data_IF_457852702381
#
_entry.id   IF_457852702381
#
_cell.length_a   1.000
_cell.length_b   1.000
_cell.length_c   1.000
_cell.angle_alpha   90.00
_cell.angle_beta   90.00
_cell.angle_gamma   90.00
#
_symmetry.space_group_name_H-M   'P 1'
#
loop_
_entity.id
_entity.type
_entity.pdbx_description
1 polymer ?
#
# COMPACT_ATOMS: atom_id res chain seq x y z
N UNK A 1 8.99 -2.57 -40.77
CA UNK A 1 7.72 -2.06 -39.97
C UNK A 1 7.25 -3.02 -39.31
N UNK A 2 7.05 -3.29 -38.10
CA UNK A 2 5.71 -4.03 -37.26
C UNK A 2 6.18 -3.85 -35.73
N UNK A 3 5.81 -3.10 -34.82
CA UNK A 3 5.24 -2.73 -33.61
C UNK A 3 6.01 -3.10 -32.63
N UNK A 4 6.92 -2.24 -32.40
CA UNK A 4 7.14 -1.69 -31.16
C UNK A 4 5.90 -1.56 -30.13
N UNK A 5 5.26 -2.72 -30.02
CA UNK A 5 3.84 -2.00 -28.85
C UNK A 5 4.18 -1.64 -27.80
N UNK A 6 4.80 -0.26 -27.67
CA UNK A 6 4.60 0.08 -26.23
C UNK A 6 4.67 -0.46 -24.76
N UNK A 7 5.74 -0.97 -24.54
CA UNK A 7 6.41 -1.50 -23.65
C UNK A 7 6.73 -0.37 -22.09
N UNK A 8 5.15 0.54 -22.42
CA UNK A 8 5.61 1.43 -21.64
C UNK A 8 3.95 1.52 -20.54
N UNK A 9 2.83 0.54 -20.64
CA UNK A 9 2.01 0.50 -19.66
C UNK A 9 2.67 -0.43 -18.22
N UNK A 10 2.70 0.50 -17.00
CA UNK A 10 3.68 -0.90 -15.83
C UNK A 10 2.52 -1.60 -15.69
N UNK A 11 2.94 -2.63 -15.62
CA UNK A 11 1.65 -3.50 -15.77
C UNK A 11 0.81 -3.77 -14.86
N UNK A 12 0.85 -3.13 -13.82
CA UNK A 12 -0.75 -2.89 -13.53
C UNK A 12 -1.74 -1.95 -13.78
N UNK A 13 -1.33 -1.18 -15.19
CA UNK A 13 -1.85 -0.53 -15.77
C UNK A 13 -3.10 -1.19 -16.42
N UNK A 14 -2.68 -2.15 -17.31
CA UNK A 14 -3.05 -3.26 -18.00
C UNK A 14 -4.24 -4.07 -17.02
N UNK A 15 -3.31 -4.57 -15.55
CA UNK A 15 -4.83 -5.13 -15.16
C UNK A 15 -5.35 -4.34 -14.69
N UNK A 16 -5.28 -2.98 -14.40
CA UNK A 16 -6.74 -1.91 -13.98
C UNK A 16 -7.59 -1.76 -15.31
N UNK A 17 -7.20 -2.02 -16.54
CA UNK A 17 -7.98 -1.61 -17.72
C UNK A 17 -8.69 -2.89 -17.83
N UNK A 18 -7.96 -4.24 -17.60
CA UNK A 18 -8.95 -5.53 -17.57
C UNK A 18 -9.78 -5.79 -16.76
N UNK A 19 -9.51 -5.19 -15.30
CA UNK A 19 -10.71 -5.21 -14.31
C UNK A 19 -11.94 -4.31 -14.55
N UNK A 20 -11.27 -3.13 -15.26
CA UNK A 20 -12.68 -2.37 -15.48
C UNK A 20 -13.53 -2.23 -16.63
N UNK A 21 -13.43 -3.68 -17.56
CA UNK A 21 -14.06 -4.39 -18.64
C UNK A 21 -15.53 -5.19 -18.31
N UNK A 22 -15.94 -6.18 -18.86
CA UNK A 22 -16.66 -6.65 -18.38
C UNK A 22 -17.55 -7.02 -16.89
N UNK A 23 -18.80 -6.80 -16.68
CA UNK A 23 -19.53 -6.96 -15.34
C UNK A 23 -19.21 -7.80 -15.03
N UNK A 24 -18.74 -8.88 -15.22
CA UNK A 24 -17.98 -10.29 -14.24
C UNK A 24 -16.56 -9.89 -13.13
N UNK A 25 -15.83 -8.71 -14.32
CA UNK A 25 -14.34 -8.14 -13.52
C UNK A 25 -14.52 -7.37 -12.78
N UNK A 26 -15.77 -6.51 -13.05
CA UNK A 26 -16.15 -5.09 -11.84
C UNK A 26 -16.42 -5.79 -10.59
N UNK A 27 -16.94 -7.54 -10.41
CA UNK A 27 -17.37 -7.96 -9.34
C UNK A 27 -15.97 -8.62 -8.32
N UNK A 28 -15.10 -8.45 -9.28
CA UNK A 28 -13.68 -8.77 -8.55
C UNK A 28 -13.05 -7.67 -7.40
N UNK A 29 -13.06 -7.86 -6.36
CA UNK A 29 -12.86 -7.01 -5.24
C UNK A 29 -11.29 -6.80 -5.58
N UNK A 30 -10.42 -7.61 -5.53
CA UNK A 30 -9.07 -7.35 -5.61
C UNK A 30 -8.58 -8.86 -6.28
N UNK A 31 -7.51 -8.13 -7.15
CA UNK A 31 -6.29 -9.46 -7.49
C UNK A 31 -5.13 -9.82 -7.07
N UNK A 32 -4.58 -10.42 -6.56
CA UNK A 32 -2.94 -10.37 -6.59
C UNK A 32 -2.09 -11.27 -7.37
N UNK A 33 -1.03 -10.23 -8.07
CA UNK A 33 -0.04 -10.75 -8.63
C UNK A 33 0.61 -11.77 -7.83
N UNK A 34 0.59 -12.81 -8.14
CA UNK A 34 2.10 -13.45 -8.15
C UNK A 34 3.23 -14.36 -8.99
N UNK A 35 4.20 -13.55 -9.11
CA UNK A 35 5.32 -14.11 -9.89
C UNK A 35 6.07 -15.10 -9.52
N UNK A 36 6.38 -15.67 -10.81
CA UNK A 36 7.57 -17.03 -10.62
C UNK A 36 6.73 -17.68 -10.11
N UNK A 37 5.31 -18.50 -10.00
CA UNK A 37 4.51 -19.34 -9.21
C UNK A 37 4.94 -20.76 -10.05
N UNK A 38 6.13 -21.50 -10.01
CA UNK A 38 7.14 -22.58 -10.76
C UNK A 38 6.61 -23.95 -10.59
N UNK A 39 5.86 -24.31 -9.15
CA UNK A 39 5.16 -25.18 -8.77
C UNK A 39 3.76 -25.17 -8.26
N UNK A 40 3.20 -26.09 -7.51
CA UNK A 40 1.74 -26.37 -7.26
C UNK A 40 2.27 -26.06 -5.98
N UNK A 41 3.30 -26.46 -4.99
CA UNK A 41 3.61 -25.70 -3.29
C UNK A 41 3.65 -24.54 -3.69
N UNK A 42 4.53 -23.75 -4.53
CA UNK A 42 4.31 -22.43 -4.48
C UNK A 42 3.13 -21.81 -4.26
N UNK A 43 2.00 -22.17 -5.50
CA UNK A 43 0.77 -21.83 -5.38
C UNK A 43 -0.25 -22.08 -4.40
N UNK A 44 0.21 -23.25 -3.73
CA UNK A 44 -0.66 -23.56 -2.38
C UNK A 44 -0.14 -22.69 -1.23
N UNK A 45 1.25 -22.43 -1.21
CA UNK A 45 1.75 -21.38 -0.33
C UNK A 45 1.06 -20.18 0.07
N UNK A 46 1.23 -19.28 -1.30
CA UNK A 46 0.61 -17.98 -1.71
C UNK A 46 -1.07 -17.96 -1.98
N UNK A 47 -1.66 -19.14 -2.45
CA UNK A 47 -2.85 -18.80 -2.21
C UNK A 47 -3.42 -18.88 -0.37
N UNK A 48 -2.87 -20.04 0.13
CA UNK A 48 -3.41 -19.64 1.86
C UNK A 48 -3.20 -18.41 2.53
N UNK A 49 -1.40 -18.01 2.10
CA UNK A 49 -1.47 -16.88 2.56
C UNK A 49 -2.11 -15.71 2.39
N UNK A 50 -2.50 -15.48 1.33
CA UNK A 50 -3.56 -14.62 1.05
C UNK A 50 -5.15 -14.43 1.67
N UNK A 51 -5.66 -16.08 1.51
CA UNK A 51 -7.06 -15.95 2.26
C UNK A 51 -7.16 -16.39 3.87
N UNK A 52 -5.93 -16.81 4.24
CA UNK A 52 -5.90 -16.54 5.81
C UNK A 52 -6.03 -15.23 6.51
N UNK A 53 -5.28 -14.18 5.44
CA UNK A 53 -5.02 -12.76 5.99
C UNK A 53 -6.08 -11.82 5.59
N UNK A 54 -7.03 -12.32 4.83
CA UNK A 54 -8.29 -11.28 3.55
C UNK A 54 -8.48 -10.16 4.29
N UNK A 55 -8.46 -10.09 5.91
CA UNK A 55 -9.59 -9.49 6.72
C UNK A 55 -8.58 -8.30 6.89
N UNK A 56 -7.06 -8.87 7.42
CA UNK A 56 -6.06 -7.35 7.38
C UNK A 56 -5.80 -7.07 6.20
N UNK A 57 -5.49 -7.78 5.44
CA UNK A 57 -5.22 -7.07 4.01
C UNK A 57 -6.34 -6.02 3.69
N UNK A 58 -7.97 -6.51 3.78
CA UNK A 58 -8.26 -5.53 3.41
C UNK A 58 -8.65 -4.20 4.31
N UNK A 59 -8.99 -4.40 5.54
CA UNK A 59 -8.40 -3.16 6.40
C UNK A 59 -6.98 -2.34 6.37
N UNK A 60 -5.88 -2.89 5.59
CA UNK A 60 -5.00 -2.17 5.28
C UNK A 60 -5.24 -1.53 3.80
N UNK A 61 -5.71 -2.12 3.17
CA UNK A 61 -5.70 -1.68 1.74
C UNK A 61 -7.11 -1.92 1.50
N UNK A 62 -8.16 -0.82 1.78
CA UNK A 62 -9.81 -0.92 1.67
C UNK A 62 -9.97 -0.69 0.01
N UNK A 63 -9.43 0.14 -0.83
CA UNK A 63 -9.88 0.37 -2.11
C UNK A 63 -8.61 -0.14 -2.97
N UNK A 64 -7.77 -0.72 -2.86
CA UNK A 64 -6.60 -1.38 -3.45
C UNK A 64 -7.12 -2.20 -4.31
N UNK A 65 -7.73 -2.48 -5.53
CA UNK A 65 -7.96 -3.80 -6.49
C UNK A 65 -6.91 -4.38 -7.09
N UNK A 66 -5.79 -4.37 -6.51
CA UNK A 66 -4.65 -4.88 -7.37
C UNK A 66 -3.16 -4.24 -6.42
N UNK A 67 -3.10 -5.43 -6.27
CA UNK A 67 -1.45 -5.80 -5.27
C UNK A 67 -0.50 -6.96 -5.63
N UNK A 68 0.77 -6.77 -5.37
CA UNK A 68 1.78 -8.11 -5.64
C UNK A 68 1.70 -9.09 -4.54
N UNK A 69 2.28 -10.33 -4.43
CA UNK A 69 1.82 -10.92 -3.26
C UNK A 69 3.14 -10.34 -2.05
N UNK A 70 4.12 -9.58 -2.41
CA UNK A 70 5.37 -8.81 -1.70
C UNK A 70 4.57 -7.94 -1.18
N UNK A 71 3.29 -7.07 -1.58
CA UNK A 71 2.33 -6.69 0.11
C UNK A 71 1.96 -7.10 0.67
N UNK A 72 1.25 -8.37 0.43
CA UNK A 72 0.63 -9.47 1.34
C UNK A 72 1.78 -9.95 2.81
N UNK A 73 2.91 -10.46 2.11
CA UNK A 73 3.60 -10.90 2.93
C UNK A 73 4.38 -9.66 3.88
N UNK A 74 4.42 -8.70 3.26
CA UNK A 74 4.70 -7.26 4.58
C UNK A 74 3.92 -7.61 5.10
N UNK A 75 2.50 -7.21 5.12
CA UNK A 75 1.22 -6.69 6.01
C UNK A 75 1.12 -8.44 7.03
N UNK A 76 1.46 -9.26 6.57
CA UNK A 76 1.31 -10.64 7.34
C UNK A 76 2.47 -10.67 8.09
N UNK A 77 3.90 -9.98 7.77
CA UNK A 77 4.95 -9.82 8.68
C UNK A 77 4.63 -9.01 9.74
N UNK A 78 4.26 -7.81 9.40
CA UNK A 78 3.77 -6.64 10.52
C UNK A 78 2.92 -6.92 11.46
N UNK A 79 1.71 -8.33 10.82
CA UNK A 79 0.56 -8.47 11.91
C UNK A 79 0.92 -9.06 12.70
N UNK A 80 2.09 -10.69 12.64
CA UNK A 80 2.48 -11.38 13.44
C UNK A 80 3.45 -10.81 14.39
N UNK A 81 4.37 -9.72 14.07
CA UNK A 81 5.09 -8.72 14.75
C UNK A 81 4.22 -7.68 15.30
N UNK A 82 3.15 -7.42 15.31
CA UNK A 82 2.22 -7.07 16.55
C UNK A 82 1.82 -7.75 17.67
N UNK A 83 1.13 -9.12 17.26
CA UNK A 83 0.52 -9.98 17.91
C UNK A 83 1.70 -10.66 18.92
N UNK A 84 2.97 -11.22 18.67
CA UNK A 84 3.82 -11.29 19.36
C UNK A 84 4.85 -9.66 20.38
N UNK A 85 3.86 -8.79 19.96
CA UNK A 85 4.60 -7.60 20.92
C UNK A 85 5.96 -7.56 20.24
N UNK A 86 6.52 -7.87 19.75
CA UNK A 86 7.94 -7.75 18.84
C UNK A 86 8.43 -6.18 18.75
N UNK A 87 9.44 -5.77 19.67
CA UNK A 87 10.33 -4.79 19.60
C UNK A 87 9.93 -4.04 17.53
N UNK A 88 10.33 -4.70 16.80
CA UNK A 88 9.93 -4.35 15.34
C UNK A 88 8.95 -3.50 15.20
N UNK A 89 7.29 -4.06 16.04
CA UNK A 89 6.14 -3.23 15.71
C UNK A 89 6.55 -1.65 16.23
N UNK A 90 6.97 -2.28 17.22
CA UNK A 90 7.19 -0.90 18.05
C UNK A 90 7.70 0.28 17.70
N UNK A 91 9.16 0.00 17.04
CA UNK A 91 9.62 0.67 16.49
C UNK A 91 9.30 1.43 15.25
N UNK A 92 8.50 0.59 14.54
CA UNK A 92 7.89 1.38 13.45
C UNK A 92 6.62 1.89 13.36
N UNK A 93 6.27 2.10 14.80
CA UNK A 93 5.18 2.85 15.02
C UNK A 93 5.41 3.94 15.54
N UNK A 94 6.64 3.64 16.43
CA UNK A 94 7.88 4.87 16.97
C UNK A 94 7.85 5.72 15.94
N UNK A 95 8.29 5.58 14.01
CA UNK A 95 8.54 6.71 13.24
C UNK A 95 6.96 7.39 13.08
N UNK A 96 5.47 7.20 13.65
CA UNK A 96 4.43 7.57 13.33
C UNK A 96 4.31 8.68 14.62
N UNK A 97 4.52 7.92 15.85
CA UNK A 97 4.38 8.86 17.04
C UNK A 97 4.25 10.80 16.80
N UNK A 98 5.56 11.62 15.91
CA UNK A 98 5.28 13.09 16.02
C UNK A 98 4.30 13.22 15.02
N UNK A 99 3.51 12.28 14.18
CA UNK A 99 2.32 12.68 13.18
C UNK A 99 1.02 12.03 13.56
N UNK A 100 0.95 10.64 14.53
CA UNK A 100 -0.19 10.19 14.94
C UNK A 100 -1.01 11.39 15.50
N UNK A 101 -0.98 11.71 16.45
CA UNK A 101 -1.88 12.99 16.80
C UNK A 101 -2.31 13.68 16.45
N UNK A 102 -2.34 13.84 14.73
CA UNK A 102 -2.77 14.63 14.01
C UNK A 102 -3.58 14.00 13.06
N UNK A 103 -4.83 13.16 12.87
CA UNK A 103 -5.42 12.92 11.86
C UNK A 103 -5.41 13.16 10.84
N UNK A 104 -5.55 14.59 10.09
CA UNK A 104 -5.60 14.66 8.91
C UNK A 104 -4.52 14.41 8.25
N UNK A 105 -2.86 14.65 9.05
CA UNK A 105 -1.89 14.37 8.37
C UNK A 105 -1.54 12.79 8.08
N UNK A 106 -1.94 11.98 9.52
CA UNK A 106 -1.69 10.33 9.24
C UNK A 106 -3.03 9.90 8.16
N UNK A 107 -3.87 10.38 8.18
CA UNK A 107 -4.86 9.95 6.81
C UNK A 107 -4.20 10.47 5.80
N UNK A 108 -3.51 11.48 5.78
CA UNK A 108 -3.05 11.96 4.38
C UNK A 108 -1.77 11.06 3.72
N UNK A 109 -1.12 10.70 4.90
CA UNK A 109 0.41 9.93 5.11
C UNK A 109 -0.30 8.87 4.27
N UNK A 110 -1.35 7.97 5.01
CA UNK A 110 -1.98 6.70 4.95
C UNK A 110 -2.09 6.45 3.12
N UNK A 111 -3.06 7.67 2.64
CA UNK A 111 -3.44 7.56 1.05
C UNK A 111 -2.28 7.49 0.85
N UNK A 112 -1.60 8.48 0.56
CA UNK A 112 -0.32 9.10 0.00
C UNK A 112 0.58 7.87 -0.27
N UNK A 113 0.78 7.20 0.99
CA UNK A 113 1.73 5.66 1.07
C UNK A 113 1.43 4.78 0.19
N UNK A 114 0.40 3.91 0.76
CA UNK A 114 -0.90 3.10 0.92
C UNK A 114 -1.57 3.29 -0.90
N UNK A 115 -2.29 3.79 -1.07
CA UNK A 115 -3.29 3.79 -1.68
C UNK A 115 -3.67 4.58 -3.37
N UNK A 116 -1.95 5.57 -3.49
CA UNK A 116 -1.96 6.75 -4.19
C UNK A 116 -0.69 6.24 -4.87
N UNK A 117 0.14 5.26 -4.37
CA UNK A 117 1.30 5.16 -4.90
C UNK A 117 2.70 6.13 -5.06
N UNK A 118 2.35 7.16 -3.95
CA UNK A 118 3.11 8.00 -3.60
C UNK A 118 2.51 9.54 -4.99
N UNK A 119 1.53 9.00 -5.38
CA UNK A 119 1.27 9.60 -6.72
C UNK A 119 0.38 11.06 -6.22
N UNK A 120 0.98 12.26 -5.85
CA UNK A 120 0.71 13.79 -5.26
C UNK A 120 -0.70 14.32 -5.92
N UNK A 121 -1.05 13.90 -7.64
CA UNK A 121 -2.39 14.04 -8.31
C UNK A 121 -3.78 13.05 -7.17
N UNK A 122 -3.27 11.61 -7.70
CA UNK A 122 -4.01 10.78 -7.08
C UNK A 122 -4.71 10.92 -5.71
N UNK A 123 -3.12 11.17 -4.98
CA UNK A 123 -3.88 11.93 -3.25
C UNK A 123 -4.83 12.88 -3.46
N UNK A 124 -4.58 13.48 -4.34
CA UNK A 124 -5.29 14.84 -4.30
C UNK A 124 -7.15 14.52 -4.25
N UNK A 125 -7.23 13.48 -5.29
CA UNK A 125 -8.30 12.77 -5.72
C UNK A 125 -8.96 12.47 -4.50
N UNK A 126 -8.25 11.20 -4.09
CA UNK A 126 -8.73 10.62 -2.87
C UNK A 126 -9.28 11.13 -1.52
N UNK A 127 -8.87 12.05 -1.44
CA UNK A 127 -8.95 13.30 -0.23
C UNK A 127 -9.85 14.50 -0.47
N UNK A 128 -10.10 14.61 -1.77
CA UNK A 128 -11.12 15.81 -2.23
C UNK A 128 -10.38 17.13 -1.83
N UNK A 129 -8.92 17.32 -1.83
CA UNK A 129 -8.58 18.68 -1.41
C UNK A 129 -7.59 19.18 -2.99
N UNK A 130 -6.81 19.98 -2.68
CA UNK A 130 -6.32 20.66 -4.11
C UNK A 130 -5.09 19.74 -3.40
N UNK A 131 -3.98 19.83 -4.65
CA UNK A 131 -2.55 19.30 -4.90
C UNK A 131 -2.03 20.10 -4.39
N UNK A 132 -1.68 21.11 -4.06
CA UNK A 132 -0.39 21.69 -3.01
C UNK A 132 -1.59 21.98 -1.66
N UNK A 133 -2.74 21.17 -1.09
CA UNK A 133 -2.68 21.02 0.17
C UNK A 133 -2.02 20.17 0.66
N UNK A 134 -1.93 19.12 -0.37
CA UNK A 134 -1.48 17.49 -0.52
C UNK A 134 0.25 17.70 -0.05
N UNK A 135 0.46 18.54 -0.81
CA UNK A 135 2.23 18.86 -0.80
C UNK A 135 2.07 19.68 0.77
N UNK A 136 1.52 20.66 1.03
CA UNK A 136 2.01 21.49 2.10
C UNK A 136 1.77 20.30 3.45
N UNK A 137 0.74 19.63 3.33
CA UNK A 137 0.62 18.38 4.17
C UNK A 137 1.57 17.36 4.56
N UNK A 138 2.20 16.87 3.22
CA UNK A 138 3.32 15.80 3.04
C UNK A 138 4.86 16.88 3.55
N UNK A 139 4.48 17.84 3.45
CA UNK A 139 5.92 18.68 3.79
C UNK A 139 5.89 18.81 5.47
N UNK A 140 5.04 18.93 6.03
CA UNK A 140 4.87 19.40 7.29
C UNK A 140 4.76 18.04 8.03
N UNK A 141 4.26 16.56 7.86
CA UNK A 141 4.97 15.36 7.81
C UNK A 141 6.28 15.13 7.89
N UNK A 142 6.95 15.67 6.65
CA UNK A 142 8.63 15.66 6.97
C UNK A 142 8.99 16.49 8.08
N UNK A 143 8.79 17.57 8.13
CA UNK A 143 8.79 18.22 9.41
C UNK A 143 8.53 17.49 10.64
N UNK A 144 7.52 17.45 11.20
CA UNK A 144 7.71 17.12 12.32
C UNK A 144 7.92 15.47 12.77
N UNK A 145 8.10 14.40 11.90
CA UNK A 145 8.89 12.89 12.28
C UNK A 145 10.55 13.01 11.80
N UNK A 146 10.48 14.35 11.03
CA UNK A 146 12.00 14.27 10.73
C UNK A 146 12.12 13.18 9.26
N UNK A 147 10.95 12.20 8.79
CA UNK A 147 11.23 11.54 7.54
C UNK A 147 11.32 11.92 6.40
N UNK A 148 12.38 11.45 5.60
CA UNK A 148 12.42 12.47 4.12
C UNK A 148 11.16 11.50 3.14
N UNK A 149 10.24 11.44 2.61
CA UNK A 149 9.63 11.00 2.10
C UNK A 149 10.05 10.87 0.94
N UNK A 150 11.05 11.84 0.28
CA UNK A 150 11.90 11.45 -0.92
C UNK A 150 13.06 10.34 -0.73
N UNK A 151 13.63 10.14 0.55
CA UNK A 151 14.58 8.81 0.40
C UNK A 151 13.89 7.59 0.09
N UNK A 152 14.38 6.45 -0.43
CA UNK A 152 13.92 5.38 -0.83
C UNK A 152 14.00 4.38 0.67
N UNK A 153 14.62 4.58 1.64
CA UNK A 153 14.42 4.13 2.86
C UNK A 153 13.75 3.96 3.65
N UNK A 154 13.54 5.57 3.94
CA UNK A 154 12.97 6.33 5.45
C UNK A 154 11.30 6.14 4.64
N UNK A 155 11.32 6.62 3.35
CA UNK A 155 9.83 6.47 2.79
C UNK A 155 9.20 4.99 2.58
N UNK A 156 10.04 3.65 2.15
CA UNK A 156 9.58 2.86 3.04
C UNK A 156 9.43 2.19 4.25
N UNK A 157 10.10 2.84 5.14
CA UNK A 157 10.10 2.69 6.63
C UNK A 157 8.71 3.39 7.19
N UNK A 158 8.59 4.42 6.37
CA UNK A 158 7.12 5.26 6.83
C UNK A 158 6.20 4.54 6.58
N UNK A 159 6.10 3.67 5.23
CA UNK A 159 5.22 2.88 4.67
C UNK A 159 4.98 1.72 5.24
N UNK A 160 5.86 0.98 5.96
CA UNK A 160 5.59 -0.54 6.62
C UNK A 160 4.95 0.13 8.10
N UNK A 161 5.54 1.30 8.41
CA UNK A 161 4.55 2.04 9.82
C UNK A 161 3.17 2.41 9.81
N UNK A 162 2.98 3.25 8.10
CA UNK A 162 1.55 3.20 7.99
C UNK A 162 0.46 1.92 7.55
N UNK A 163 1.14 0.59 7.55
CA UNK A 163 0.77 -0.43 7.73
C UNK A 163 0.11 -1.13 8.87
N UNK A 164 1.54 -0.95 9.85
CA UNK A 164 0.95 -1.08 11.32
C UNK A 164 -0.02 -0.49 11.79
N UNK A 165 -0.03 0.89 11.26
CA UNK A 165 -0.84 1.69 11.80
C UNK A 165 -2.04 1.77 11.46
N UNK A 166 -2.68 1.14 10.21
CA UNK A 166 -3.88 0.49 9.79
C UNK A 166 -3.81 -0.55 10.37
N UNK A 167 -3.36 -1.60 10.81
CA UNK A 167 -3.50 -3.01 11.38
C UNK A 167 -4.31 -2.85 12.67
N UNK A 168 -4.03 -1.76 13.74
CA UNK A 168 -4.70 -1.22 14.99
C UNK A 168 -5.69 -0.56 14.92
N UNK A 169 -5.64 0.51 13.92
CA UNK A 169 -7.11 1.01 14.27
C UNK A 169 -7.60 0.64 13.08
#
# INVERSE_FOLDING_TARGET
MEDRYKRDKAENNVCNEWLDGDFVKKQIETVVYCPNMNELADFGRSYRLVIMHRLALRKVFPNLRFFSLVKCEYVVKIARGLEDNSNTASNLLGFLNPVKENEELMHTLCIYLLDAKRDLQKTSELLFVHRNTVRHRLKRISEISGCNLLSYDECFACYLACIAYRLIN
#
